data_IF_791666701042
#
_entry.id   IF_791666701042
#
_cell.length_a   1.000
_cell.length_b   1.000
_cell.length_c   1.000
_cell.angle_alpha   90.00
_cell.angle_beta   90.00
_cell.angle_gamma   90.00
#
_symmetry.space_group_name_H-M   'P 1'
#
loop_
_entity.id
_entity.type
_entity.pdbx_description
1 polymer ?
#
# COMPACT_ATOMS: atom_id res chain seq x y z
N UNK A 1 -5.50 43.76 19.95
CA UNK A 1 -5.32 42.25 19.96
C UNK A 1 -4.01 41.76 19.28
N UNK A 2 -3.04 41.44 20.07
CA UNK A 2 -1.82 40.89 19.17
C UNK A 2 -1.95 40.06 18.13
N UNK A 3 -1.35 40.69 16.98
CA UNK A 3 -1.58 39.34 15.32
C UNK A 3 -0.39 39.10 15.23
N UNK A 4 -0.16 38.33 14.22
CA UNK A 4 0.82 37.49 13.67
C UNK A 4 0.84 37.12 12.28
N UNK A 5 2.03 37.34 11.33
CA UNK A 5 1.52 37.33 10.11
C UNK A 5 2.20 35.52 9.89
N UNK A 6 1.33 34.75 9.07
CA UNK A 6 2.14 33.30 9.35
C UNK A 6 1.98 32.71 7.39
N UNK A 7 2.95 33.12 7.56
CA UNK A 7 3.18 31.78 5.82
C UNK A 7 3.34 31.07 5.78
N UNK A 8 2.03 30.12 5.52
CA UNK A 8 1.65 28.99 5.13
C UNK A 8 2.20 28.17 3.17
N UNK A 9 3.23 27.32 3.35
CA UNK A 9 3.38 27.08 1.67
C UNK A 9 2.04 25.82 1.75
N UNK A 10 1.58 26.15 1.02
CA UNK A 10 0.73 24.64 0.38
C UNK A 10 1.04 24.26 -1.00
N UNK A 11 1.31 22.62 -1.05
CA UNK A 11 1.62 21.96 -2.03
C UNK A 11 0.85 21.11 -2.45
N UNK A 12 0.03 21.42 -3.60
CA UNK A 12 -0.98 20.58 -4.44
C UNK A 12 -0.43 19.23 -4.88
N UNK A 13 -0.12 17.87 -4.40
CA UNK A 13 0.38 16.75 -5.09
C UNK A 13 -0.37 16.52 -5.79
N UNK A 14 -0.02 15.70 -7.18
CA UNK A 14 -0.02 14.91 -8.66
C UNK A 14 -0.96 13.77 -8.12
N UNK A 15 -1.87 13.62 -8.77
CA UNK A 15 -2.76 12.15 -8.48
C UNK A 15 -1.63 10.91 -9.46
N UNK A 16 -1.04 10.05 -8.62
CA UNK A 16 -0.29 8.88 -9.06
C UNK A 16 -1.07 7.69 -9.90
N UNK A 17 -1.31 7.49 -11.18
CA UNK A 17 -1.61 6.39 -12.00
C UNK A 17 -0.39 5.53 -12.13
N UNK A 18 -1.04 4.19 -11.77
CA UNK A 18 0.25 3.23 -12.04
C UNK A 18 -0.59 2.11 -13.52
N UNK A 19 -0.22 1.68 -13.97
CA UNK A 19 -0.89 -0.13 -15.10
C UNK A 19 -0.30 -1.11 -14.04
N UNK A 20 -1.24 -1.77 -14.03
CA UNK A 20 -0.68 -3.21 -13.53
C UNK A 20 -1.12 -4.17 -14.44
N UNK A 21 0.17 -4.99 -15.17
CA UNK A 21 -0.14 -5.68 -16.50
C UNK A 21 -0.66 -6.98 -15.59
N UNK A 22 -1.08 -8.56 -16.05
CA UNK A 22 -1.87 -9.50 -16.09
C UNK A 22 -0.11 -10.48 -16.57
N UNK A 23 -0.50 -12.02 -15.83
CA UNK A 23 0.79 -12.09 -16.26
C UNK A 23 0.08 -13.95 -16.73
N UNK A 24 -0.29 -14.44 -17.77
CA UNK A 24 -0.49 -15.95 -17.81
C UNK A 24 0.28 -17.02 -17.28
N UNK A 25 -0.28 -17.94 -16.53
CA UNK A 25 0.86 -19.35 -16.30
C UNK A 25 0.29 -20.55 -16.77
N UNK A 26 0.80 -20.95 -17.55
CA UNK A 26 0.55 -22.34 -17.51
C UNK A 26 1.11 -23.20 -16.21
N UNK A 27 0.24 -24.24 -15.49
CA UNK A 27 0.54 -24.73 -14.18
C UNK A 27 -0.23 -26.29 -14.15
N UNK A 28 0.64 -27.36 -13.40
CA UNK A 28 -0.50 -28.36 -12.99
C UNK A 28 -1.69 -27.88 -11.34
N UNK A 29 -2.37 -28.11 -11.66
CA UNK A 29 -3.25 -27.80 -10.13
C UNK A 29 -2.93 -28.53 -9.10
N UNK A 30 -2.59 -28.60 -8.12
CA UNK A 30 -2.04 -28.97 -6.57
C UNK A 30 -3.15 -30.46 -5.72
N UNK A 31 -4.45 -29.71 -6.45
CA UNK A 31 -5.81 -30.49 -6.20
C UNK A 31 -6.57 -31.67 -6.97
N UNK A 32 -6.52 -31.05 -8.33
CA UNK A 32 -6.94 -32.10 -9.23
C UNK A 32 -5.23 -32.48 -10.27
N UNK A 33 -4.49 -32.36 -9.85
CA UNK A 33 -3.55 -32.46 -10.96
C UNK A 33 -3.41 -32.73 -12.08
N UNK A 34 -4.56 -31.86 -13.44
CA UNK A 34 -4.83 -31.40 -14.53
C UNK A 34 -3.99 -30.06 -14.94
N UNK A 35 -3.76 -30.10 -15.81
CA UNK A 35 -2.99 -28.81 -16.50
C UNK A 35 -3.76 -27.44 -16.59
N UNK A 36 -3.54 -26.57 -16.14
CA UNK A 36 -4.39 -25.45 -16.31
C UNK A 36 -3.50 -24.06 -16.59
N UNK A 37 -4.33 -23.65 -16.98
CA UNK A 37 -4.24 -22.13 -17.44
C UNK A 37 -4.76 -20.81 -16.64
N UNK A 38 -4.20 -19.87 -16.24
CA UNK A 38 -4.31 -18.52 -15.53
C UNK A 38 -4.36 -17.36 -15.22
N UNK A 39 -4.95 -16.57 -15.82
CA UNK A 39 -4.16 -15.04 -15.25
C UNK A 39 -4.12 -14.14 -13.99
N UNK A 40 -3.07 -13.65 -13.79
CA UNK A 40 -2.85 -13.15 -12.71
C UNK A 40 -2.14 -11.71 -12.35
N UNK A 41 -2.53 -10.81 -11.63
CA UNK A 41 -1.67 -9.30 -11.33
C UNK A 41 -0.42 -10.15 -10.07
N UNK A 42 -0.32 -11.33 -10.02
CA UNK A 42 0.63 -11.87 -9.08
C UNK A 42 1.61 -12.52 -9.19
N UNK A 43 2.12 -13.62 -8.30
CA UNK A 43 2.73 -14.31 -7.94
C UNK A 43 2.13 -15.66 -9.13
N UNK A 44 2.47 -17.13 -9.43
CA UNK A 44 2.28 -17.54 -9.93
C UNK A 44 0.79 -18.79 -8.51
N UNK A 45 -0.49 -18.63 -9.79
CA UNK A 45 -1.01 -19.46 -8.40
C UNK A 45 -0.90 -21.17 -8.41
N UNK A 46 -1.04 -21.78 -7.54
CA UNK A 46 -1.05 -23.09 -6.84
C UNK A 46 -2.43 -23.90 -7.63
N UNK A 47 -3.33 -23.22 -7.54
CA UNK A 47 -4.67 -24.17 -7.51
C UNK A 47 -5.37 -23.17 -9.02
N UNK A 48 -6.30 -24.47 -9.98
CA UNK A 48 -6.76 -24.06 -11.00
C UNK A 48 -8.43 -22.83 -10.45
N UNK A 49 -9.21 -22.32 -11.24
CA UNK A 49 -10.36 -21.39 -10.83
C UNK A 49 -11.75 -22.52 -10.30
N UNK A 50 -11.70 -23.50 -10.73
CA UNK A 50 -12.39 -24.56 -10.28
C UNK A 50 -12.23 -25.06 -8.68
N UNK A 51 -11.01 -25.47 -9.02
CA UNK A 51 -10.73 -25.91 -7.02
C UNK A 51 -10.53 -25.20 -6.34
N UNK A 52 -10.03 -23.85 -6.77
CA UNK A 52 -10.28 -22.57 -6.21
C UNK A 52 -10.45 -21.48 -6.35
N UNK A 53 -11.86 -20.67 -6.81
CA UNK A 53 -11.54 -19.63 -7.72
C UNK A 53 -11.69 -17.87 -6.86
N UNK A 54 -10.96 -17.26 -7.46
CA UNK A 54 -10.42 -16.02 -6.87
C UNK A 54 -11.69 -15.51 -6.03
N UNK A 55 -10.75 -15.27 -4.86
CA UNK A 55 -11.25 -14.49 -3.61
C UNK A 55 -11.83 -12.90 -4.04
N UNK A 56 -12.77 -12.48 -3.41
CA UNK A 56 -13.30 -11.13 -3.60
C UNK A 56 -11.63 -10.65 -2.58
N UNK A 57 -11.32 -9.53 -3.16
CA UNK A 57 -10.99 -8.11 -2.90
C UNK A 57 -10.83 -8.25 -1.35
N UNK A 58 -10.34 -8.49 -0.26
CA UNK A 58 -10.52 -8.64 1.03
C UNK A 58 -10.47 -7.21 1.11
N UNK A 59 -11.46 -6.30 1.80
CA UNK A 59 -11.66 -4.71 2.01
C UNK A 59 -10.19 -4.66 3.01
N UNK A 60 -9.34 -3.73 3.02
CA UNK A 60 -8.20 -3.60 4.28
C UNK A 60 -8.45 -3.03 4.80
N UNK A 61 -8.45 -4.64 5.78
CA UNK A 61 -8.77 -4.13 7.38
C UNK A 61 -8.26 -2.55 7.49
N UNK A 62 -9.09 -1.59 7.88
CA UNK A 62 -8.49 -0.49 8.48
C UNK A 62 -6.93 -0.49 9.62
N UNK A 63 -6.26 0.06 9.49
CA UNK A 63 -5.20 -0.24 9.87
C UNK A 63 -5.19 -0.05 11.64
N UNK A 64 -5.52 -1.25 12.25
CA UNK A 64 -5.62 -1.13 13.87
C UNK A 64 -5.08 0.35 14.63
N UNK A 65 -5.74 1.35 14.49
CA UNK A 65 -5.78 2.73 15.30
C UNK A 65 -4.10 2.83 16.13
N UNK A 66 -3.22 2.77 14.73
CA UNK A 66 -1.84 2.54 15.24
C UNK A 66 -1.56 4.37 15.88
N UNK A 67 -1.91 4.31 16.97
CA UNK A 67 -1.51 5.37 17.90
C UNK A 67 -0.58 6.36 17.32
N UNK A 68 -0.98 7.80 16.91
CA UNK A 68 0.05 8.83 16.49
C UNK A 68 1.35 8.69 17.18
N UNK A 69 2.28 8.64 16.33
CA UNK A 69 3.69 9.27 16.89
C UNK A 69 3.83 10.26 18.09
N UNK A 70 4.37 10.08 18.84
CA UNK A 70 4.83 11.45 20.07
C UNK A 70 5.55 12.66 19.08
N UNK A 71 4.74 13.61 19.39
CA UNK A 71 5.64 14.83 18.68
C UNK A 71 7.24 14.67 19.58
N UNK A 72 8.38 14.70 18.18
CA UNK A 72 9.89 14.91 18.68
C UNK A 72 10.09 16.10 19.18
N UNK A 73 10.41 16.81 20.67
CA UNK A 73 10.63 17.99 20.70
C UNK A 73 12.52 17.88 20.59
N UNK A 74 12.86 18.70 19.46
CA UNK A 74 14.51 18.70 19.44
C UNK A 74 14.91 20.00 19.91
N UNK A 75 15.59 19.63 21.42
CA UNK A 75 16.28 20.56 22.01
C UNK A 75 17.32 21.51 20.75
N UNK A 76 17.12 22.48 20.35
CA UNK A 76 18.56 23.30 19.93
C UNK A 76 18.95 23.59 20.90
N UNK A 77 20.16 23.23 21.50
CA UNK A 77 21.49 23.90 21.86
C UNK A 77 22.16 24.86 21.28
N UNK A 78 21.64 26.31 21.25
CA UNK A 78 21.47 27.77 20.64
C UNK A 78 21.93 28.25 22.10
N UNK A 79 23.47 27.83 22.55
CA UNK A 79 24.30 29.20 23.48
C UNK A 79 25.21 29.35 22.51
N UNK A 80 24.72 30.41 21.56
CA UNK A 80 25.54 31.51 20.81
C UNK A 80 24.81 32.96 21.75
N UNK A 81 25.69 32.90 22.95
CA UNK A 81 25.89 34.37 23.32
C UNK A 81 26.91 34.78 23.19
N UNK A 82 26.93 36.28 22.74
CA UNK A 82 28.14 37.21 22.36
C UNK A 82 29.20 37.71 23.04
#
# INVERSE_FOLDING_TARGET
MPSKIINVKEYTVKAHQRQIHTRVFNFICKQCEQPTQRETFGPRPLYCETCRAPQAPKKSAKALNKRKPRPMTYKSGKDIAG
#
